data_IF_270563005191
#
_entry.id   IF_270563005191
#
_cell.length_a   1.000
_cell.length_b   1.000
_cell.length_c   1.000
_cell.angle_alpha   90.00
_cell.angle_beta   90.00
_cell.angle_gamma   90.00
#
_symmetry.space_group_name_H-M   'P 1'
#
loop_
_entity.id
_entity.type
_entity.pdbx_description
1 polymer ?
#
# COMPACT_ATOMS: atom_id res chain seq x y z
N UNK A 1 23.66 -10.31 13.89
CA UNK A 1 24.39 -10.27 13.36
C UNK A 1 25.15 -8.82 14.02
N UNK A 2 27.04 -8.87 13.81
CA UNK A 2 27.58 -8.23 15.05
C UNK A 2 27.67 -6.60 14.71
N UNK A 3 28.29 -6.26 15.65
CA UNK A 3 28.40 -4.70 15.71
C UNK A 3 28.25 -3.79 14.66
N UNK A 4 29.30 -4.18 13.28
CA UNK A 4 30.21 -4.08 12.38
C UNK A 4 29.19 -4.60 10.84
N UNK A 5 28.30 -5.07 11.39
CA UNK A 5 27.26 -5.52 10.01
C UNK A 5 26.41 -4.74 9.51
N UNK A 6 26.22 -3.98 8.69
CA UNK A 6 25.48 -2.80 7.66
C UNK A 6 24.32 -3.81 7.33
N UNK A 7 22.89 -4.20 7.69
CA UNK A 7 22.06 -4.48 7.30
C UNK A 7 21.77 -3.79 6.07
N UNK A 8 21.71 -3.73 4.90
CA UNK A 8 20.84 -3.62 3.35
C UNK A 8 19.78 -4.72 2.96
N UNK A 9 19.32 -5.43 3.98
CA UNK A 9 18.49 -6.38 3.34
C UNK A 9 16.67 -5.29 3.21
N UNK A 10 16.41 -4.35 4.46
CA UNK A 10 15.58 -3.89 4.53
C UNK A 10 15.39 -2.03 4.20
N UNK A 11 14.71 -1.86 3.70
CA UNK A 11 14.34 -0.41 3.63
C UNK A 11 13.70 0.57 4.70
N UNK A 12 14.90 0.37 5.47
CA UNK A 12 14.25 1.33 7.35
C UNK A 12 14.57 2.42 7.39
N UNK A 13 13.29 3.50 7.25
CA UNK A 13 13.86 5.16 7.43
C UNK A 13 14.75 5.29 8.67
N UNK A 14 15.55 6.41 8.35
CA UNK A 14 16.52 6.54 9.43
C UNK A 14 16.25 6.74 10.88
N UNK A 15 16.52 6.77 11.46
CA UNK A 15 16.02 7.46 13.29
C UNK A 15 15.84 9.13 12.84
N UNK A 16 14.82 9.28 13.53
CA UNK A 16 14.46 10.64 13.52
C UNK A 16 13.26 11.17 14.79
N UNK A 17 13.91 12.27 15.75
CA UNK A 17 13.67 12.48 16.69
C UNK A 17 11.77 12.84 16.46
N UNK A 18 11.98 13.81 15.73
CA UNK A 18 10.23 14.05 14.90
C UNK A 18 9.08 12.47 15.28
N UNK A 19 9.64 11.49 15.00
CA UNK A 19 8.56 10.36 15.29
C UNK A 19 8.16 9.80 16.25
N UNK A 20 9.49 10.11 17.48
CA UNK A 20 9.47 9.94 19.05
C UNK A 20 8.18 11.37 19.60
N UNK A 21 8.53 12.51 18.96
CA UNK A 21 8.27 13.53 19.88
C UNK A 21 6.21 13.66 19.37
N UNK A 22 6.66 13.38 17.94
CA UNK A 22 4.78 13.11 17.11
C UNK A 22 3.72 12.15 18.10
N UNK A 23 4.61 10.91 18.14
CA UNK A 23 3.61 9.80 19.06
C UNK A 23 3.63 10.09 20.73
N UNK A 24 4.31 11.14 21.36
CA UNK A 24 4.43 11.68 22.73
C UNK A 24 2.98 12.43 22.68
N UNK A 25 3.40 13.51 21.62
CA UNK A 25 2.23 14.31 21.84
C UNK A 25 0.96 13.93 21.28
N UNK A 26 0.82 12.90 20.67
CA UNK A 26 -0.22 12.56 19.98
C UNK A 26 -0.98 11.64 21.13
N UNK A 27 -0.14 11.02 22.21
CA UNK A 27 -1.07 10.12 23.01
C UNK A 27 -1.53 10.50 24.28
N UNK A 28 -0.95 12.05 24.55
CA UNK A 28 -1.03 13.23 25.70
C UNK A 28 -2.42 13.68 25.01
N UNK A 29 -2.32 14.41 24.06
CA UNK A 29 -3.73 14.70 23.08
C UNK A 29 -4.51 13.91 22.84
N UNK A 30 -4.60 12.66 22.87
CA UNK A 30 -5.40 11.45 23.35
C UNK A 30 -5.93 11.09 24.87
N UNK A 31 -5.06 11.16 25.82
CA UNK A 31 -5.60 11.10 27.09
C UNK A 31 -6.06 12.25 27.59
N UNK A 32 -6.38 13.25 27.02
CA UNK A 32 -6.85 14.28 27.72
C UNK A 32 -8.23 14.67 26.83
N UNK A 33 -8.11 14.02 25.58
CA UNK A 33 -9.16 13.94 25.09
C UNK A 33 -10.75 12.93 25.58
N UNK A 34 -11.58 12.95 26.53
CA UNK A 34 -12.63 11.94 26.07
C UNK A 34 -13.17 11.48 25.28
N UNK A 35 -13.45 12.17 24.30
CA UNK A 35 -14.07 11.58 23.49
C UNK A 35 -13.07 10.81 22.26
N UNK A 36 -11.98 11.50 22.01
CA UNK A 36 -10.62 10.69 21.39
C UNK A 36 -10.61 9.02 22.37
N UNK A 37 -11.01 9.08 23.44
CA UNK A 37 -10.61 7.83 24.15
C UNK A 37 -11.72 7.16 23.95
N UNK A 38 -13.25 7.71 24.16
CA UNK A 38 -14.08 6.50 24.12
C UNK A 38 -14.49 6.42 22.83
N UNK A 39 -13.70 6.79 21.76
CA UNK A 39 -13.66 6.02 20.10
C UNK A 39 -12.50 5.70 19.94
N UNK A 40 -11.34 5.31 20.52
CA UNK A 40 -10.21 4.68 20.56
C UNK A 40 -10.21 2.64 21.30
N UNK A 41 -11.34 3.10 22.42
CA UNK A 41 -11.80 1.89 23.00
C UNK A 41 -12.55 0.71 22.41
N UNK A 42 -13.80 1.83 21.45
CA UNK A 42 -14.91 1.23 21.07
C UNK A 42 -14.67 0.30 19.77
N UNK A 43 -15.42 -0.55 19.22
CA UNK A 43 -15.34 -0.99 18.11
C UNK A 43 -15.70 0.06 16.58
N UNK A 44 -14.70 0.21 15.77
CA UNK A 44 -14.69 0.69 14.77
C UNK A 44 -16.01 0.30 14.00
N UNK A 45 -16.15 1.33 12.81
CA UNK A 45 -17.02 0.42 11.04
C UNK A 45 -15.67 -0.47 10.98
N UNK A 46 -16.41 -1.46 9.58
CA UNK A 46 -15.38 -1.90 8.67
C UNK A 46 -14.94 -1.25 7.88
N UNK A 47 -15.45 -0.08 7.79
CA UNK A 47 -14.92 1.10 7.00
C UNK A 47 -13.97 1.51 6.99
N UNK A 48 -14.14 1.91 8.50
CA UNK A 48 -13.02 2.79 9.32
C UNK A 48 -13.58 4.28 9.60
N UNK A 49 -13.28 4.97 9.90
CA UNK A 49 -13.70 6.28 10.90
C UNK A 49 -13.88 6.92 9.81
N UNK A 50 -15.15 7.82 9.93
CA UNK A 50 -15.30 8.75 8.84
C UNK A 50 -15.03 9.96 8.85
N UNK A 51 -14.30 10.97 10.41
CA UNK A 51 -13.49 11.68 10.45
C UNK A 51 -12.27 11.59 9.36
N UNK A 52 -11.65 10.09 9.46
CA UNK A 52 -10.40 9.92 8.74
C UNK A 52 -11.04 10.41 6.99
N UNK A 53 -11.94 9.48 6.97
CA UNK A 53 -12.16 9.24 5.28
C UNK A 53 -12.62 10.70 4.94
N UNK A 54 -13.17 11.53 5.74
CA UNK A 54 -13.67 12.67 4.93
C UNK A 54 -12.16 13.75 5.15
N UNK A 55 -11.47 13.54 5.99
CA UNK A 55 -9.88 14.54 5.75
C UNK A 55 -9.33 13.68 4.54
N UNK A 56 -8.94 12.43 4.34
CA UNK A 56 -8.70 11.79 3.34
C UNK A 56 -8.90 12.26 1.90
N UNK A 57 -10.70 12.40 1.71
CA UNK A 57 -11.35 12.82 0.71
C UNK A 57 -10.93 13.99 0.28
N UNK A 58 -10.60 15.05 1.44
CA UNK A 58 -10.05 16.22 1.15
C UNK A 58 -8.91 16.98 1.01
N UNK A 59 -8.27 15.89 1.29
CA UNK A 59 -6.42 16.11 1.35
C UNK A 59 -6.21 15.16 -0.39
N UNK A 60 -7.44 13.93 -1.00
CA UNK A 60 -6.98 13.41 -2.33
C UNK A 60 -7.50 14.92 -3.79
N UNK A 61 -8.67 15.83 -2.73
CA UNK A 61 -9.01 17.00 -3.84
C UNK A 61 -8.31 17.81 -3.79
N UNK A 62 -7.08 18.22 -2.85
CA UNK A 62 -6.28 18.80 -3.13
C UNK A 62 -4.88 18.51 -4.27
N UNK A 63 -4.58 16.92 -4.30
CA UNK A 63 -3.82 16.38 -4.97
C UNK A 63 -5.03 16.27 -6.84
N UNK A 64 -6.04 17.17 -7.11
CA UNK A 64 -6.97 16.55 -8.42
C UNK A 64 -7.53 15.13 -8.15
N UNK A 65 -7.57 14.57 -7.26
CA UNK A 65 -8.31 13.50 -7.02
C UNK A 65 -9.46 13.40 -6.25
N UNK A 66 -10.40 14.08 -7.02
CA UNK A 66 -12.23 14.27 -6.17
C UNK A 66 -12.94 12.67 -5.82
N UNK A 67 -12.95 12.12 -4.91
CA UNK A 67 -13.55 11.17 -4.14
C UNK A 67 -14.44 11.61 -3.55
N UNK A 68 -15.48 10.91 -3.15
CA UNK A 68 -16.47 10.79 -2.00
C UNK A 68 -15.87 10.21 -0.88
N UNK A 69 -16.07 10.26 0.16
CA UNK A 69 -15.35 10.09 1.51
C UNK A 69 -16.11 8.58 1.58
N UNK A 70 -17.42 8.25 1.27
CA UNK A 70 -17.91 6.72 1.17
C UNK A 70 -17.47 5.90 0.25
N UNK A 71 -16.67 6.11 -0.67
CA UNK A 71 -15.86 5.45 -1.46
C UNK A 71 -14.44 4.80 -1.13
N UNK A 72 -14.32 5.73 0.16
CA UNK A 72 -13.05 5.01 1.11
C UNK A 72 -13.01 4.12 1.63
N UNK A 73 -12.13 3.62 1.98
CA UNK A 73 -11.49 2.17 2.94
C UNK A 73 -10.84 2.85 3.68
N UNK A 74 -10.67 2.86 4.75
CA UNK A 74 -9.31 3.26 6.11
C UNK A 74 -8.33 1.67 5.72
N UNK A 75 -7.34 1.29 5.62
CA UNK A 75 -6.58 -0.20 5.74
C UNK A 75 -5.84 0.02 7.12
N UNK A 76 -5.08 -1.18 7.35
CA UNK A 76 -3.97 -1.17 8.45
C UNK A 76 -3.04 -1.32 7.71
N UNK A 77 -2.83 -0.45 6.81
CA UNK A 77 -1.49 -0.12 6.26
C UNK A 77 -1.20 -0.61 4.94
N UNK A 78 -0.41 -0.63 4.04
CA UNK A 78 -0.61 -0.72 2.36
C UNK A 78 -0.67 -2.32 2.33
N UNK A 79 -0.10 -3.37 3.41
CA UNK A 79 -0.11 -4.49 2.73
C UNK A 79 -1.07 -5.06 3.18
N UNK A 80 -2.57 -4.56 4.34
CA UNK A 80 -3.42 -4.84 4.54
C UNK A 80 -4.34 -4.48 3.28
N UNK A 81 -4.25 -3.36 2.94
CA UNK A 81 -4.82 -2.73 1.62
C UNK A 81 -4.32 -3.42 0.03
N UNK A 82 -3.08 -4.08 -0.19
CA UNK A 82 -3.00 -4.51 -1.49
C UNK A 82 -3.78 -6.10 -0.74
N UNK A 83 -3.57 -6.95 0.16
CA UNK A 83 -4.18 -8.57 0.72
C UNK A 83 -5.33 -8.35 0.39
N UNK A 84 -6.55 -7.29 0.70
CA UNK A 84 -7.90 -7.23 0.54
C UNK A 84 -8.22 -6.69 -1.04
N UNK A 85 -7.56 -5.98 -1.46
CA UNK A 85 -8.01 -5.76 -3.32
C UNK A 85 -7.75 -6.90 -3.69
N UNK A 86 -6.60 -8.07 -3.63
CA UNK A 86 -6.00 -9.33 -4.14
C UNK A 86 -7.21 -10.13 -3.94
N UNK A 87 -7.62 -10.43 -2.38
CA UNK A 87 -8.76 -11.34 -2.15
C UNK A 87 -10.04 -11.35 -2.42
N UNK A 88 -10.45 -9.58 -2.47
CA UNK A 88 -12.11 -9.22 -3.36
C UNK A 88 -12.17 -9.47 -4.94
N UNK A 89 -10.99 -8.90 -5.50
CA UNK A 89 -11.28 -8.68 -6.85
C UNK A 89 -10.55 -10.02 -7.86
N UNK A 90 -9.78 -10.82 -6.99
CA UNK A 90 -9.84 -12.31 -8.14
C UNK A 90 -9.80 -13.13 -7.15
N UNK A 91 -9.89 -14.72 -8.35
CA UNK A 91 -9.28 -15.57 -7.53
C UNK A 91 -8.48 -16.32 -7.47
N UNK A 92 -8.25 -17.29 -7.46
CA UNK A 92 -6.87 -18.46 -6.91
C UNK A 92 -6.72 -18.74 -8.87
N UNK A 93 -5.51 -18.98 -8.77
CA UNK A 93 -5.15 -18.78 -10.30
C UNK A 93 -5.30 -18.26 -11.40
N UNK A 94 -6.05 -16.95 -10.91
CA UNK A 94 -5.90 -15.70 -11.84
C UNK A 94 -4.59 -15.06 -11.92
N UNK A 95 -4.40 -14.04 -13.04
CA UNK A 95 -3.37 -13.44 -13.26
C UNK A 95 -3.20 -11.97 -12.82
N UNK A 96 -1.82 -12.00 -12.16
CA UNK A 96 -2.03 -10.61 -11.94
C UNK A 96 -0.01 -9.80 -13.22
N UNK A 97 -0.76 -8.90 -13.77
CA UNK A 97 1.04 -8.25 -14.17
C UNK A 97 1.55 -7.25 -12.93
N UNK A 98 2.73 -7.28 -12.70
CA UNK A 98 3.82 -6.40 -12.02
C UNK A 98 4.84 -5.74 -12.76
N UNK A 99 5.50 -5.50 -12.54
CA UNK A 99 6.91 -4.91 -12.23
C UNK A 99 7.81 -6.51 -12.40
N UNK A 100 8.65 -6.29 -13.83
CA UNK A 100 9.57 -7.47 -13.29
C UNK A 100 10.65 -7.36 -12.32
N UNK A 101 10.90 -6.15 -11.32
CA UNK A 101 11.42 -6.19 -10.47
C UNK A 101 10.47 -5.02 -9.37
N UNK A 102 9.62 -6.00 -8.44
CA UNK A 102 8.45 -5.48 -7.66
C UNK A 102 8.76 -5.68 -6.52
N UNK A 103 7.52 -4.89 -5.54
CA UNK A 103 7.52 -5.16 -4.05
C UNK A 103 7.75 -6.14 -3.29
N UNK A 104 8.25 -6.64 -2.41
CA UNK A 104 8.52 -8.07 -1.93
C UNK A 104 6.93 -8.55 -1.38
N UNK A 105 6.56 -7.54 -0.61
CA UNK A 105 4.80 -7.54 0.25
C UNK A 105 4.07 -7.74 -1.02
N UNK A 106 4.15 -7.41 -2.29
CA UNK A 106 2.84 -7.67 -3.19
C UNK A 106 3.10 -8.91 -3.74
N UNK A 107 4.47 -9.57 -4.33
CA UNK A 107 4.89 -11.01 -4.42
C UNK A 107 3.89 -11.91 -3.76
N UNK A 108 4.38 -11.68 -1.99
CA UNK A 108 4.04 -12.49 -0.99
C UNK A 108 2.14 -12.56 -0.96
N UNK A 109 1.71 -11.55 -1.24
CA UNK A 109 0.46 -11.67 -0.98
C UNK A 109 -0.68 -12.23 -2.09
N UNK A 110 0.13 -11.93 -3.25
CA UNK A 110 -0.13 -12.61 -4.35
C UNK A 110 0.05 -13.99 -4.18
N UNK A 111 1.09 -15.00 -3.75
CA UNK A 111 1.35 -16.26 -3.80
C UNK A 111 0.53 -16.72 -2.04
N UNK A 112 0.56 -15.70 -1.00
CA UNK A 112 -0.80 -16.48 -0.20
C UNK A 112 -2.39 -16.32 -1.26
N UNK A 113 -2.51 -15.58 -1.68
CA UNK A 113 -4.19 -15.65 -2.63
C UNK A 113 -3.80 -16.87 -3.49
N UNK A 114 -2.86 -17.50 -4.02
CA UNK A 114 -2.40 -18.38 -4.96
C UNK A 114 -3.28 -17.91 -6.32
N UNK A 115 -2.17 -16.89 -6.21
CA UNK A 115 -2.35 -15.94 -7.64
C UNK A 115 -1.41 -16.49 -8.60
N UNK A 116 -1.07 -15.96 -9.99
CA UNK A 116 0.01 -15.77 -10.90
C UNK A 116 0.51 -14.59 -11.11
N UNK A 117 1.86 -14.46 -10.96
CA UNK A 117 2.48 -13.12 -10.63
C UNK A 117 3.08 -13.58 -12.52
N UNK A 118 2.73 -12.50 -13.22
CA UNK A 118 3.87 -12.34 -14.38
C UNK A 118 4.32 -10.82 -14.51
N UNK A 119 5.89 -11.01 -14.79
CA UNK A 119 6.33 -9.76 -14.39
C UNK A 119 6.68 -9.17 -16.05
N UNK A 120 6.71 -7.81 -15.96
CA UNK A 120 6.57 -7.24 -17.33
C UNK A 120 8.09 -6.46 -17.75
N UNK A 121 8.60 -7.04 -18.32
CA UNK A 121 9.89 -5.35 -18.33
C UNK A 121 9.56 -4.25 -18.04
N UNK A 122 11.14 -3.43 -17.70
CA UNK A 122 10.81 -2.41 -17.23
C UNK A 122 12.07 -1.44 -18.01
N UNK A 123 12.10 -0.22 -18.56
CA UNK A 123 13.04 0.71 -18.72
C UNK A 123 13.04 1.74 -17.53
N UNK A 124 13.90 3.34 -17.95
CA UNK A 124 14.17 4.35 -17.30
C UNK A 124 12.83 4.82 -16.90
N UNK A 125 11.54 4.82 -17.55
CA UNK A 125 10.36 5.26 -17.08
C UNK A 125 9.56 4.59 -16.55
N UNK A 126 9.78 3.36 -16.54
CA UNK A 126 8.81 1.95 -15.70
C UNK A 126 8.71 1.17 -16.55
N UNK A 127 7.49 0.68 -16.46
CA UNK A 127 7.14 -0.74 -17.38
C UNK A 127 7.14 -0.58 -18.53
N UNK A 128 7.64 -1.88 -19.70
CA UNK A 128 7.16 -0.94 -20.75
C UNK A 128 6.37 -1.49 -21.02
N UNK A 129 5.42 -0.86 -21.92
CA UNK A 129 4.13 -0.87 -22.03
C UNK A 129 4.10 -1.50 -23.17
N UNK A 130 4.86 -1.71 -24.32
CA UNK A 130 4.73 -2.34 -25.63
C UNK A 130 4.53 -4.31 -24.87
N UNK A 131 5.74 -4.60 -23.79
CA UNK A 131 5.71 -5.71 -23.53
C UNK A 131 4.32 -6.12 -22.77
N UNK A 132 3.58 -5.13 -22.05
CA UNK A 132 2.34 -5.11 -21.52
C UNK A 132 1.26 -5.45 -22.11
N UNK A 133 0.95 -4.64 -23.34
CA UNK A 133 0.38 -4.99 -24.52
C UNK A 133 0.83 -6.22 -25.55
N UNK A 134 1.85 -6.78 -25.53
CA UNK A 134 1.84 -8.17 -25.82
C UNK A 134 1.72 -9.19 -24.83
N UNK A 135 1.61 -9.36 -23.57
CA UNK A 135 0.94 -10.19 -22.38
C UNK A 135 -0.44 -9.93 -22.47
N UNK A 136 -1.02 -8.78 -22.77
CA UNK A 136 -2.51 -8.65 -22.89
C UNK A 136 -3.31 -9.67 -24.02
N UNK A 137 -2.37 -9.26 -24.58
CA UNK A 137 -2.94 -10.03 -26.14
C UNK A 137 -2.55 -12.01 -26.05
N UNK A 138 -1.67 -12.13 -25.67
CA UNK A 138 -1.29 -13.44 -25.33
C UNK A 138 -2.31 -14.23 -24.01
N UNK A 139 -2.41 -13.01 -23.17
CA UNK A 139 -2.70 -13.96 -22.00
C UNK A 139 -3.58 -12.71 -20.94
N UNK A 140 -4.68 -12.09 -20.90
CA UNK A 140 -4.76 -10.88 -20.16
C UNK A 140 -4.42 -10.73 -18.62
N UNK A 141 -3.71 -10.07 -18.15
CA UNK A 141 -4.14 -10.07 -16.41
C UNK A 141 -5.27 -9.60 -16.28
N UNK A 142 -5.83 -10.31 -15.33
CA UNK A 142 -6.96 -9.75 -14.56
C UNK A 142 -6.41 -8.00 -13.67
N UNK A 143 -5.74 -7.99 -13.28
CA UNK A 143 -4.94 -7.03 -12.29
C UNK A 143 -3.95 -6.32 -12.47
N UNK A 144 -3.14 -5.12 -12.95
CA UNK A 144 -1.90 -4.92 -12.97
C UNK A 144 -1.36 -4.52 -11.53
N UNK A 145 -0.58 -4.61 -10.85
CA UNK A 145 0.33 -4.49 -9.86
C UNK A 145 1.45 -3.02 -10.17
N UNK A 146 1.32 -2.11 -9.94
CA UNK A 146 2.56 -1.04 -9.87
C UNK A 146 2.45 0.06 -8.92
N UNK A 147 4.08 0.03 -8.81
CA UNK A 147 4.57 1.38 -8.15
C UNK A 147 5.18 2.48 -8.77
N UNK A 148 4.58 3.08 -9.59
CA UNK A 148 4.52 4.38 -10.05
C UNK A 148 5.80 4.87 -10.05
N UNK A 149 6.36 5.55 -8.77
CA UNK A 149 7.56 6.35 -8.08
C UNK A 149 7.54 5.42 -6.78
N UNK A 150 9.52 5.38 -6.97
CA UNK A 150 9.77 4.93 -5.66
C UNK A 150 9.81 3.79 -5.75
N UNK A 151 9.40 3.05 -7.05
CA UNK A 151 9.78 1.13 -7.01
C UNK A 151 10.50 0.42 -6.02
N UNK A 152 10.23 -0.26 -5.13
CA UNK A 152 11.02 -1.19 -4.69
C UNK A 152 11.64 -2.49 -5.36
N UNK A 153 12.35 -2.50 -5.92
CA UNK A 153 13.97 -2.31 -5.41
C UNK A 153 14.53 -1.65 -6.46
N UNK A 154 13.85 -0.76 -7.64
CA UNK A 154 14.99 0.29 -8.26
C UNK A 154 15.10 1.30 -7.87
N UNK A 155 14.12 2.29 -7.07
CA UNK A 155 14.10 3.43 -6.81
C UNK A 155 13.20 3.97 -7.86
N UNK A 156 13.09 3.45 -9.06
CA UNK A 156 12.46 4.19 -10.28
C UNK A 156 10.88 4.71 -10.15
#
# INVERSE_FOLDING_TARGET
AGDDTIDLSLSLPPPHALREQAMSTALSALSTSADALRRSVAYSSSQGSDHHRAALSQWLTQLDMTLNAEELLITQGGQHGISLTLGTLLRPGELVAADALTYPGAISAAQQAHLKVVGIPFDQDGMCMEALEAQCARQPPRLIYLTPDQNNPTGL
#
